data_IF_021845142919
#
_entry.id   IF_021845142919
#
_cell.length_a   1.000
_cell.length_b   1.000
_cell.length_c   1.000
_cell.angle_alpha   90.00
_cell.angle_beta   90.00
_cell.angle_gamma   90.00
#
_symmetry.space_group_name_H-M   'P 1'
#
loop_
_entity.id
_entity.type
_entity.pdbx_description
1 polymer ?
#
# COMPACT_ATOMS: atom_id res chain seq x y z
N UNK A 1 -16.21 23.17 -1.57
CA UNK A 1 -14.72 23.93 -1.98
C UNK A 1 -14.08 22.54 -2.84
N UNK A 2 -13.90 22.97 -3.70
CA UNK A 2 -12.97 21.04 -4.44
C UNK A 2 -11.76 21.36 -4.20
N UNK A 3 -10.91 20.71 -3.61
CA UNK A 3 -9.51 20.98 -2.75
C UNK A 3 -8.74 20.34 -4.29
N UNK A 4 -8.24 21.48 -4.49
CA UNK A 4 -7.25 21.79 -5.68
C UNK A 4 -6.07 20.18 -5.26
N UNK A 5 -5.98 20.20 -4.42
CA UNK A 5 -4.82 19.28 -3.71
C UNK A 5 -5.39 17.69 -4.76
N UNK A 6 -6.54 17.36 -4.22
CA UNK A 6 -7.44 15.94 -4.63
C UNK A 6 -7.36 15.90 -6.06
N UNK A 7 -7.39 17.10 -7.00
CA UNK A 7 -7.68 16.69 -8.28
C UNK A 7 -6.41 16.65 -9.12
N UNK A 8 -5.59 17.07 -8.34
CA UNK A 8 -3.94 17.38 -9.19
C UNK A 8 -3.46 15.90 -8.48
N UNK A 9 -3.84 15.55 -7.41
CA UNK A 9 -3.27 13.76 -7.10
C UNK A 9 -3.76 12.85 -7.83
N UNK A 10 -5.47 12.96 -8.12
CA UNK A 10 -5.67 11.81 -9.09
C UNK A 10 -5.88 12.10 -10.56
N UNK A 11 -5.38 12.92 -10.83
CA UNK A 11 -4.70 13.53 -12.36
C UNK A 11 -3.05 12.59 -12.07
N UNK A 12 -2.41 12.98 -11.22
CA UNK A 12 -1.18 12.32 -10.91
C UNK A 12 -0.88 10.85 -11.24
N UNK A 13 -2.05 10.32 -10.20
CA UNK A 13 -2.36 8.57 -10.44
C UNK A 13 -2.48 8.58 -11.62
N UNK A 14 -3.31 9.01 -12.29
CA UNK A 14 -3.74 8.53 -13.54
C UNK A 14 -2.55 8.80 -15.02
N UNK A 15 -2.05 9.79 -15.04
CA UNK A 15 -0.74 10.35 -16.04
C UNK A 15 0.44 10.08 -15.57
N UNK A 16 1.18 10.26 -14.67
CA UNK A 16 2.48 9.34 -13.98
C UNK A 16 2.44 8.32 -14.47
N UNK A 17 3.93 8.41 -15.17
CA UNK A 17 4.57 6.90 -15.94
C UNK A 17 5.03 6.54 -14.35
N UNK A 18 4.73 5.15 -14.34
CA UNK A 18 4.97 4.10 -13.30
C UNK A 18 6.34 3.81 -13.65
N UNK A 19 7.45 5.09 -12.89
CA UNK A 19 8.95 3.98 -12.34
C UNK A 19 8.76 2.72 -12.26
N UNK A 20 9.84 2.44 -13.11
CA UNK A 20 10.35 0.74 -12.19
C UNK A 20 12.00 1.21 -12.35
N UNK A 21 12.38 2.25 -12.03
CA UNK A 21 13.82 2.40 -11.26
C UNK A 21 13.63 2.26 -10.19
N UNK A 22 14.22 1.73 -8.86
CA UNK A 22 14.30 2.01 -8.11
C UNK A 22 15.44 3.10 -7.02
N UNK A 23 14.50 4.22 -6.66
CA UNK A 23 14.44 5.30 -5.79
C UNK A 23 14.29 4.66 -4.86
N UNK A 24 14.18 3.77 -3.88
CA UNK A 24 13.77 3.96 -2.49
C UNK A 24 14.43 4.56 -1.38
N UNK A 25 15.89 4.76 -1.98
CA UNK A 25 16.56 4.76 -0.41
C UNK A 25 16.98 6.79 -0.66
N UNK A 26 16.38 6.99 -1.90
CA UNK A 26 16.32 8.76 -2.01
C UNK A 26 14.91 9.26 -1.38
N UNK A 27 13.95 8.98 -2.26
CA UNK A 27 12.50 8.95 -2.04
C UNK A 27 11.99 8.29 -0.63
N UNK A 28 12.07 7.18 -0.32
CA UNK A 28 11.30 6.49 0.00
C UNK A 28 10.20 5.68 0.05
N UNK A 29 9.89 5.96 -1.89
CA UNK A 29 8.68 5.54 -2.73
C UNK A 29 9.34 4.17 -3.80
N UNK A 30 8.05 3.39 -3.64
CA UNK A 30 8.55 2.31 -3.97
C UNK A 30 7.81 1.71 -5.65
N UNK A 31 8.25 1.38 -6.33
CA UNK A 31 8.01 0.78 -8.12
C UNK A 31 6.79 -0.38 -7.37
N UNK A 32 6.11 -0.52 -8.19
CA UNK A 32 5.17 -1.81 -8.35
C UNK A 32 5.57 -3.22 -8.57
N UNK A 33 6.82 -3.18 -9.08
CA UNK A 33 7.81 -4.40 -9.10
C UNK A 33 8.27 -4.73 -7.47
N UNK A 34 8.62 -3.94 -6.58
CA UNK A 34 8.89 -3.60 -5.34
C UNK A 34 8.21 -4.12 -4.51
N UNK A 35 6.76 -3.05 -4.62
CA UNK A 35 6.07 -3.61 -3.92
C UNK A 35 5.63 -5.00 -4.10
N UNK A 36 5.82 -5.90 -4.56
CA UNK A 36 5.12 -7.35 -4.95
C UNK A 36 6.03 -7.71 -4.67
N UNK A 37 7.59 -8.07 -4.48
CA UNK A 37 8.66 -8.14 -4.18
C UNK A 37 8.21 -7.98 -2.46
N UNK A 38 8.22 -7.31 -1.85
CA UNK A 38 7.73 -6.72 -0.85
C UNK A 38 7.15 -7.49 -0.26
N UNK A 39 5.81 -7.38 -0.64
CA UNK A 39 4.71 -8.33 -0.16
C UNK A 39 4.86 -9.74 0.02
N UNK A 40 5.51 -10.46 -1.28
CA UNK A 40 6.01 -11.96 -1.59
C UNK A 40 6.84 -12.09 0.06
N UNK A 41 7.81 -11.29 0.41
CA UNK A 41 8.67 -11.40 1.30
C UNK A 41 7.67 -11.10 2.48
N UNK A 42 6.79 -9.86 2.89
CA UNK A 42 6.41 -10.22 4.04
C UNK A 42 4.99 -11.30 4.11
N UNK A 43 4.30 -11.82 3.14
CA UNK A 43 3.89 -13.22 3.35
C UNK A 43 4.68 -14.28 3.66
N UNK A 44 6.11 -14.38 2.93
CA UNK A 44 6.52 -15.64 3.46
C UNK A 44 7.24 -15.76 4.91
N UNK A 45 7.62 -14.41 5.35
CA UNK A 45 8.00 -14.40 6.50
C UNK A 45 7.04 -14.59 8.04
N UNK A 46 6.08 -13.47 7.67
CA UNK A 46 4.52 -13.43 8.59
C UNK A 46 3.68 -14.05 7.82
N UNK A 47 3.46 -15.33 8.31
CA UNK A 47 2.18 -15.81 7.39
C UNK A 47 0.37 -15.53 7.78
N UNK A 48 0.84 -14.66 8.73
CA UNK A 48 -0.73 -13.63 9.14
C UNK A 48 -0.93 -12.79 8.26
N UNK A 49 -0.05 -12.43 7.30
CA UNK A 49 -0.37 -11.72 6.07
C UNK A 49 -0.71 -12.03 4.72
N UNK A 50 -1.46 -11.93 4.31
CA UNK A 50 -2.16 -12.39 2.40
C UNK A 50 -2.09 -12.05 1.63
N UNK A 51 -1.76 -12.36 0.35
CA UNK A 51 -2.50 -11.53 -0.72
C UNK A 51 -4.12 -11.13 -1.14
N UNK A 52 -4.38 -10.42 -1.40
CA UNK A 52 -5.89 -10.53 -1.93
C UNK A 52 -5.84 -9.74 -3.57
N UNK A 53 -7.21 -10.15 -3.98
CA UNK A 53 -7.37 -9.94 -5.42
C UNK A 53 -8.29 -8.74 -5.08
N UNK A 54 -8.44 -7.45 -6.21
CA UNK A 54 -9.57 -6.49 -6.02
C UNK A 54 -11.03 -7.57 -5.59
N UNK A 55 -11.87 -6.72 -5.22
CA UNK A 55 -13.29 -6.93 -5.21
C UNK A 55 -13.80 -7.23 -6.22
N UNK A 56 -13.83 -6.25 -7.90
CA UNK A 56 -14.30 -6.19 -8.20
C UNK A 56 -13.40 -5.64 -9.63
N UNK A 57 -13.61 -6.10 -11.00
CA UNK A 57 -12.30 -5.69 -11.55
C UNK A 57 -12.10 -4.01 -12.05
N UNK A 58 -13.40 -3.46 -12.16
CA UNK A 58 -13.44 -1.95 -11.99
C UNK A 58 -12.44 -1.51 -11.34
N UNK A 59 -12.16 -2.12 -10.12
CA UNK A 59 -11.41 -1.52 -9.09
C UNK A 59 -9.68 -1.98 -9.15
N UNK A 60 -9.78 -3.28 -10.27
CA UNK A 60 -8.10 -3.90 -10.35
C UNK A 60 -6.94 -2.47 -10.71
N UNK A 61 -5.76 -2.68 -10.38
CA UNK A 61 -4.94 -1.85 -10.64
C UNK A 61 -3.87 -2.70 -12.07
N UNK A 62 -4.52 -1.53 -13.00
CA UNK A 62 -3.55 -2.41 -14.42
C UNK A 62 -2.22 -3.06 -13.83
N UNK A 63 -0.91 -2.30 -13.61
CA UNK A 63 0.34 -2.15 -13.21
C UNK A 63 0.25 -3.26 -12.19
N UNK A 64 -0.65 -3.87 -11.65
CA UNK A 64 -0.64 -4.88 -10.56
C UNK A 64 -0.80 -6.81 -10.87
N UNK A 65 -0.30 -7.47 -10.47
CA UNK A 65 -1.00 -8.97 -10.90
C UNK A 65 -2.70 -8.93 -10.37
N UNK A 66 -3.26 -9.63 -10.87
CA UNK A 66 -4.79 -9.55 -10.56
C UNK A 66 -4.80 -10.24 -9.17
N UNK A 67 -4.03 -11.35 -8.98
CA UNK A 67 -4.12 -12.02 -7.09
C UNK A 67 -3.05 -11.26 -6.10
N UNK A 68 -2.97 -10.26 -6.71
CA UNK A 68 -1.75 -9.33 -5.64
C UNK A 68 -2.10 -8.01 -5.56
N UNK A 69 -3.28 -7.43 -5.70
CA UNK A 69 -3.27 -6.06 -5.76
C UNK A 69 -3.47 -5.46 -4.09
N UNK A 70 -3.80 -6.27 -3.09
CA UNK A 70 -3.29 -5.69 -1.89
C UNK A 70 -3.00 -6.58 -0.94
N UNK A 71 -2.35 -6.28 0.39
CA UNK A 71 -1.84 -7.18 1.74
C UNK A 71 -2.88 -7.05 2.58
N UNK A 72 -3.43 -7.87 3.46
CA UNK A 72 -4.32 -8.27 3.91
C UNK A 72 -4.13 -9.04 5.37
N UNK A 73 -3.93 -8.67 6.65
CA UNK A 73 -3.68 -9.90 7.91
C UNK A 73 -5.27 -9.35 8.70
N UNK A 74 -5.87 -10.61 9.01
CA UNK A 74 -7.08 -10.39 10.05
C UNK A 74 -6.93 -10.55 11.44
N UNK A 75 -7.66 -10.28 11.74
CA UNK A 75 -8.19 -10.72 13.49
C UNK A 75 -6.62 -9.80 14.24
N UNK A 76 -6.28 -8.88 14.26
CA UNK A 76 -5.01 -8.61 14.64
C UNK A 76 -5.62 -7.89 16.36
N UNK A 77 -4.98 -8.53 17.57
CA UNK A 77 -5.96 -7.87 18.64
C UNK A 77 -5.70 -6.71 18.88
N UNK A 78 -6.79 -5.53 19.69
CA UNK A 78 -6.27 -4.32 19.99
C UNK A 78 -7.24 -4.18 21.10
N UNK A 79 -5.86 -4.50 21.86
CA UNK A 79 -6.75 -4.46 23.42
C UNK A 79 -6.94 -2.84 24.31
N UNK A 80 -6.39 -2.04 23.96
CA UNK A 80 -6.00 -0.54 23.94
C UNK A 80 -6.33 0.24 22.79
N UNK A 81 -7.51 1.41 23.03
CA UNK A 81 -7.13 2.62 21.91
C UNK A 81 -6.40 3.63 22.08
N UNK A 82 -6.02 4.36 21.18
CA UNK A 82 -5.90 5.25 20.69
C UNK A 82 -5.73 6.45 22.34
N UNK A 83 -4.67 6.62 22.74
CA UNK A 83 -5.23 8.09 23.82
C UNK A 83 -4.08 9.00 23.79
N UNK A 84 -3.78 9.96 24.42
CA UNK A 84 -2.71 10.60 24.26
C UNK A 84 -1.38 10.33 24.86
N UNK A 85 -1.72 8.92 25.90
CA UNK A 85 -0.64 8.33 26.31
C UNK A 85 -0.14 7.21 25.59
N UNK A 86 -0.54 7.37 24.30
CA UNK A 86 0.19 6.53 23.24
C UNK A 86 1.15 6.03 22.92
N UNK A 87 2.29 7.07 22.98
CA UNK A 87 3.85 6.78 22.39
C UNK A 87 4.24 6.67 24.02
N UNK A 88 3.51 7.05 25.12
CA UNK A 88 4.31 6.99 26.44
C UNK A 88 5.55 7.93 26.51
N UNK A 89 5.91 7.89 27.58
CA UNK A 89 7.50 9.27 27.74
C UNK A 89 8.34 8.35 26.95
N UNK A 90 8.38 8.36 25.61
CA UNK A 90 9.81 7.79 25.23
C UNK A 90 11.38 8.58 25.51
#
# INVERSE_FOLDING_TARGET
MINLYSVVNTLRDRYAPVSHTSTFRETGEITPEEFVAAGDYLVFKFPTWSWADADCESRRVSHLPAGKQFLVTRNVPCNRRLNENFAGDA
#
